data_IF_947985783432
#
_entry.id   IF_947985783432
#
_cell.length_a   1.000
_cell.length_b   1.000
_cell.length_c   1.000
_cell.angle_alpha   90.00
_cell.angle_beta   90.00
_cell.angle_gamma   90.00
#
_symmetry.space_group_name_H-M   'P 1'
#
loop_
_entity.id
_entity.type
_entity.pdbx_description
1 polymer ?
#
# COMPACT_ATOMS: atom_id res chain seq x y z
N UNK A 1 -11.72 51.04 -10.71
CA UNK A 1 -10.45 50.17 -9.52
C UNK A 1 -10.77 48.66 -10.64
N UNK A 2 -9.11 48.26 -10.53
CA UNK A 2 -9.61 46.75 -11.08
C UNK A 2 -9.51 46.07 -9.32
N UNK A 3 -10.35 45.32 -9.40
CA UNK A 3 -10.71 44.51 -8.23
C UNK A 3 -9.59 43.89 -7.93
N UNK A 4 -8.95 42.54 -6.65
CA UNK A 4 -8.24 41.81 -6.26
C UNK A 4 -7.49 40.93 -7.33
N UNK A 5 -6.18 40.71 -7.01
CA UNK A 5 -5.96 39.82 -8.42
C UNK A 5 -6.03 38.57 -7.74
N UNK A 6 -6.58 37.47 -8.65
CA UNK A 6 -6.10 35.80 -8.14
C UNK A 6 -5.37 35.78 -8.46
N UNK A 7 -4.58 34.73 -7.23
CA UNK A 7 -3.78 34.39 -6.94
C UNK A 7 -3.04 33.02 -7.90
N UNK A 8 -2.08 33.15 -8.72
CA UNK A 8 -1.12 32.11 -9.02
C UNK A 8 -0.23 31.20 -7.96
N UNK A 9 -1.19 30.20 -7.75
CA UNK A 9 -0.77 28.99 -6.77
C UNK A 9 0.13 28.18 -8.04
N UNK A 10 1.38 28.59 -7.58
CA UNK A 10 2.52 27.50 -8.17
C UNK A 10 2.31 25.87 -7.67
N UNK A 11 2.03 25.56 -8.99
CA UNK A 11 1.67 23.70 -8.95
C UNK A 11 2.12 23.25 -7.79
N UNK A 12 1.18 22.68 -6.95
CA UNK A 12 1.02 21.65 -5.66
C UNK A 12 2.50 21.51 -5.13
N UNK A 13 2.32 21.95 -4.30
CA UNK A 13 3.45 21.34 -3.05
C UNK A 13 2.72 20.41 -2.20
N UNK A 14 3.11 19.17 -3.08
CA UNK A 14 3.22 17.89 -2.93
C UNK A 14 3.65 17.18 -1.66
N UNK A 15 3.56 17.13 -0.61
CA UNK A 15 3.73 16.65 0.80
C UNK A 15 4.79 15.74 0.06
N UNK A 16 6.46 16.00 0.31
CA UNK A 16 7.64 15.20 0.10
C UNK A 16 7.34 13.54 0.54
N UNK A 17 6.28 13.18 1.69
CA UNK A 17 6.43 12.06 2.45
C UNK A 17 4.89 11.69 1.53
N UNK A 18 4.31 11.89 1.10
CA UNK A 18 3.34 11.68 -0.30
C UNK A 18 3.63 10.85 -1.40
N UNK A 19 4.81 10.69 -1.80
CA UNK A 19 5.08 9.74 -2.95
C UNK A 19 6.89 9.47 -3.12
N UNK A 20 6.27 8.47 -4.07
CA UNK A 20 8.11 7.76 -4.11
C UNK A 20 8.29 7.80 -5.60
N UNK A 21 9.68 8.18 -5.84
CA UNK A 21 9.71 7.54 -6.63
C UNK A 21 10.82 6.05 -7.08
N UNK A 22 10.19 5.47 -8.56
CA UNK A 22 10.73 3.97 -8.56
C UNK A 22 11.38 4.19 -9.99
N UNK A 23 12.74 3.44 -9.61
CA UNK A 23 12.89 3.06 -11.47
C UNK A 23 12.21 2.19 -11.77
N UNK A 24 11.86 2.29 -13.14
CA UNK A 24 10.49 1.93 -14.01
C UNK A 24 11.34 0.40 -14.29
N UNK A 25 12.81 0.21 -13.98
CA UNK A 25 13.54 -1.46 -14.41
C UNK A 25 12.81 -2.35 -12.87
N UNK A 26 12.43 -1.36 -11.70
CA UNK A 26 12.13 -2.29 -10.08
C UNK A 26 10.78 -2.78 -10.30
N UNK A 27 10.07 -2.40 -10.97
CA UNK A 27 8.63 -2.92 -11.31
C UNK A 27 8.23 -2.78 -13.27
N UNK A 28 7.77 -3.99 -12.89
CA UNK A 28 6.83 -4.11 -14.66
C UNK A 28 5.73 -3.94 -14.45
N UNK A 29 5.40 -3.04 -13.73
CA UNK A 29 3.41 -2.95 -14.18
C UNK A 29 3.25 -1.10 -14.07
N UNK A 30 2.26 -0.58 -14.59
CA UNK A 30 1.59 0.04 -14.70
C UNK A 30 1.79 1.25 -13.52
N UNK A 31 2.16 2.37 -13.32
CA UNK A 31 2.07 2.94 -12.10
C UNK A 31 1.12 3.47 -11.73
N UNK A 32 -0.02 3.28 -12.27
CA UNK A 32 -1.54 4.21 -11.98
C UNK A 32 -2.35 2.28 -11.30
N UNK A 33 -1.52 1.68 -11.57
CA UNK A 33 -1.90 -0.03 -10.12
C UNK A 33 -1.19 -0.30 -9.53
N UNK A 34 0.24 0.96 -8.97
CA UNK A 34 0.83 1.15 -7.78
C UNK A 34 0.80 1.78 -6.95
N UNK A 35 0.10 1.19 -5.36
CA UNK A 35 0.29 1.65 -4.17
C UNK A 35 0.98 1.55 -2.96
N UNK A 36 1.80 2.42 -2.64
CA UNK A 36 2.65 2.36 -1.57
C UNK A 36 1.61 2.27 -0.12
N UNK A 37 1.94 1.77 0.98
CA UNK A 37 1.56 1.63 2.33
C UNK A 37 3.00 1.69 3.13
N UNK A 38 2.78 2.33 4.31
CA UNK A 38 4.01 2.37 5.54
C UNK A 38 3.47 1.16 6.72
N UNK A 39 4.47 0.17 6.72
CA UNK A 39 4.08 -0.76 8.03
C UNK A 39 3.59 -0.23 8.77
N UNK A 40 2.78 -0.26 9.91
CA UNK A 40 2.75 -0.22 11.01
C UNK A 40 2.88 -1.43 12.18
N UNK A 41 3.30 -1.77 13.12
CA UNK A 41 3.46 -2.88 14.47
C UNK A 41 4.18 -3.89 13.32
N UNK A 42 4.27 -5.26 14.07
CA UNK A 42 5.51 -6.60 13.74
C UNK A 42 4.28 -7.80 13.07
N UNK A 43 3.30 -7.54 12.78
CA UNK A 43 2.54 -8.90 12.26
C UNK A 43 2.77 -9.76 10.81
N UNK A 44 4.34 -8.78 10.45
CA UNK A 44 5.07 -9.70 8.80
C UNK A 44 6.64 -9.98 9.80
N UNK A 45 6.88 -9.59 11.10
CA UNK A 45 8.71 -9.61 11.11
C UNK A 45 9.38 -10.94 10.13
N UNK A 46 8.48 -11.97 10.76
CA UNK A 46 9.21 -13.53 9.76
C UNK A 46 9.48 -12.80 8.41
N UNK A 47 8.69 -12.36 7.98
CA UNK A 47 8.55 -12.27 6.28
C UNK A 47 9.63 -11.12 5.70
N UNK A 48 10.44 -10.66 7.11
CA UNK A 48 11.32 -9.19 6.62
C UNK A 48 10.56 -7.65 6.73
N UNK A 49 9.55 -7.62 7.08
CA UNK A 49 8.46 -6.82 6.95
C UNK A 49 8.40 -6.23 8.19
N UNK A 50 9.45 -5.19 8.37
CA UNK A 50 9.18 -4.24 10.01
C UNK A 50 8.15 -3.30 9.87
N UNK A 51 7.90 -2.62 11.36
CA UNK A 51 7.86 -1.49 11.44
C UNK A 51 8.23 -0.64 10.92
N UNK A 52 7.67 0.83 10.03
CA UNK A 52 8.18 1.86 9.76
C UNK A 52 8.41 1.39 8.47
N UNK A 53 8.26 -0.25 7.38
CA UNK A 53 9.14 -0.18 6.35
C UNK A 53 7.81 0.48 5.17
N UNK A 54 8.13 0.57 4.11
CA UNK A 54 7.60 1.14 3.22
C UNK A 54 7.67 -0.34 1.49
N UNK A 55 6.27 -0.77 1.77
CA UNK A 55 5.47 -1.83 0.69
C UNK A 55 4.84 -1.14 -0.28
N UNK A 56 6.03 -1.60 -1.28
CA UNK A 56 5.07 -1.01 -2.82
C UNK A 56 4.15 -2.30 -3.62
N UNK A 57 3.18 -1.94 -3.80
CA UNK A 57 1.92 -3.01 -4.17
C UNK A 57 1.36 -2.78 -5.48
N UNK A 58 0.53 -3.69 -5.88
CA UNK A 58 -0.10 -3.75 -7.29
C UNK A 58 -1.65 -4.19 -7.01
N UNK A 59 -2.30 -3.80 -7.41
CA UNK A 59 -3.65 -3.30 -7.23
C UNK A 59 -4.49 -4.60 -8.33
N UNK A 60 -5.04 -5.68 -7.97
CA UNK A 60 -5.42 -6.80 -8.47
C UNK A 60 -6.68 -7.48 -7.54
N UNK A 61 -7.58 -7.57 -8.49
CA UNK A 61 -8.61 -8.07 -8.22
C UNK A 61 -8.75 -9.71 -7.33
N UNK A 62 -7.65 -10.58 -7.99
CA UNK A 62 -7.08 -11.93 -7.23
C UNK A 62 -5.77 -12.00 -6.93
N UNK A 63 -5.70 -12.72 -5.67
CA UNK A 63 -4.41 -13.53 -5.34
C UNK A 63 -4.18 -14.74 -5.32
N UNK A 64 -2.60 -15.61 -5.21
CA UNK A 64 -2.79 -16.55 -4.95
C UNK A 64 -2.34 -17.42 -3.47
N UNK A 65 -2.80 -19.00 -3.34
CA UNK A 65 -2.19 -18.87 -2.09
C UNK A 65 -0.80 -18.82 -1.62
N UNK A 66 -0.54 -18.36 -0.86
CA UNK A 66 0.75 -17.72 -0.12
C UNK A 66 1.22 -16.54 -0.65
N UNK A 67 0.61 -15.60 -1.96
CA UNK A 67 0.65 -13.97 -1.88
C UNK A 67 0.58 -13.25 -0.52
N UNK A 68 1.57 -12.54 -0.35
CA UNK A 68 1.23 -11.26 0.95
C UNK A 68 0.28 -10.57 -0.11
N UNK A 69 -0.81 -9.89 0.22
CA UNK A 69 -1.58 -9.00 0.31
C UNK A 69 -2.08 -8.00 1.35
N UNK A 70 -2.44 -6.41 0.91
CA UNK A 70 -2.54 -5.48 1.62
C UNK A 70 -4.38 -6.24 1.40
N UNK A 71 -5.04 -6.29 2.53
CA UNK A 71 -6.68 -6.55 2.48
C UNK A 71 -7.10 -5.28 3.39
N UNK A 72 -8.14 -4.58 3.16
CA UNK A 72 -9.05 -4.29 4.09
C UNK A 72 -9.78 -4.85 4.82
N UNK A 73 -10.13 -4.76 5.83
CA UNK A 73 -10.94 -5.35 7.04
C UNK A 73 -12.14 -4.58 7.38
N UNK A 74 -13.46 -4.58 7.12
CA UNK A 74 -14.67 -3.91 7.45
C UNK A 74 -14.52 -4.01 8.98
N UNK A 75 -14.35 -4.87 9.46
CA UNK A 75 -14.56 -5.14 10.97
C UNK A 75 -13.73 -4.33 12.19
N UNK A 76 -12.69 -4.03 11.19
CA UNK A 76 -11.44 -2.85 12.19
C UNK A 76 -10.90 -2.03 11.62
N UNK A 77 -11.94 -1.66 10.27
CA UNK A 77 -11.52 -0.26 10.27
C UNK A 77 -10.27 -0.09 9.25
N UNK A 78 -8.91 -0.74 9.41
CA UNK A 78 -7.91 -0.80 8.81
C UNK A 78 -7.97 -1.80 7.48
N UNK A 79 -6.67 -1.60 6.90
CA UNK A 79 -5.54 -2.18 6.23
C UNK A 79 -4.38 -2.66 6.96
N UNK A 80 -4.86 -4.29 6.42
CA UNK A 80 -3.90 -5.07 6.74
C UNK A 80 -2.67 -5.71 5.78
N UNK A 81 -1.68 -5.96 6.36
CA UNK A 81 -0.78 -7.13 5.36
C UNK A 81 -0.49 -8.09 6.10
N UNK A 82 -1.25 -9.13 5.23
CA UNK A 82 -1.30 -10.73 5.80
C UNK A 82 -0.69 -11.79 4.34
N UNK A 83 -0.44 -12.77 4.48
CA UNK A 83 -0.64 -13.73 3.51
C UNK A 83 -2.04 -14.68 3.28
N UNK A 84 -2.36 -14.43 1.92
CA UNK A 84 -3.62 -14.80 1.76
C UNK A 84 -3.43 -16.75 1.59
N UNK A 85 -4.05 -17.57 2.38
CA UNK A 85 -4.62 -18.73 1.93
C UNK A 85 -6.25 -19.17 1.66
N UNK A 86 -6.40 -20.04 0.42
CA UNK A 86 -8.00 -20.19 0.78
C UNK A 86 -7.57 -21.38 1.70
N UNK A 87 -8.67 -21.66 2.24
CA UNK A 87 -9.98 -22.75 2.71
C UNK A 87 -11.00 -23.22 2.25
N UNK A 88 -10.88 -23.81 1.39
CA UNK A 88 -12.19 -24.30 0.65
C UNK A 88 -12.99 -22.98 -0.20
N UNK A 89 -14.29 -22.67 0.61
CA UNK A 89 -14.82 -21.42 0.35
C UNK A 89 -14.61 -20.48 0.89
N UNK A 90 -13.80 -20.17 1.87
CA UNK A 90 -13.43 -19.28 2.86
C UNK A 90 -11.89 -19.07 2.95
N UNK A 91 -11.76 -17.26 3.27
CA UNK A 91 -9.80 -17.21 2.87
C UNK A 91 -9.50 -16.77 4.49
N UNK A 92 -8.40 -17.38 4.55
CA UNK A 92 -7.66 -17.04 5.96
C UNK A 92 -6.73 -15.99 5.61
N UNK A 93 -6.55 -15.02 6.53
CA UNK A 93 -4.96 -13.77 6.48
C UNK A 93 -4.47 -14.66 7.50
N UNK A 94 -3.21 -14.66 7.49
CA UNK A 94 -2.34 -15.64 8.26
C UNK A 94 -0.79 -13.99 8.39
N UNK A 95 -0.92 -14.07 9.28
CA UNK A 95 0.44 -13.15 9.84
C UNK A 95 1.70 -14.22 9.54
N UNK A 96 2.81 -13.27 10.00
CA UNK A 96 4.04 -13.99 9.67
C UNK A 96 4.81 -13.12 10.61
N UNK A 97 4.31 -13.59 12.14
CA UNK A 97 5.03 -13.28 13.13
C UNK A 97 4.80 -14.79 14.53
N UNK A 98 5.49 -15.05 15.51
CA UNK A 98 5.51 -15.86 16.14
C UNK A 98 4.39 -15.57 17.45
#
# INVERSE_FOLDING_TARGET
AAGEPIGAIPREAHDPEEWIEIAEGLVNVPSDRLFALRVKGNSMIDASVLDGDIVILRQQDTANDGDMVAAWIEGDEETTLKYLYRDGADVRLMPANP
#
